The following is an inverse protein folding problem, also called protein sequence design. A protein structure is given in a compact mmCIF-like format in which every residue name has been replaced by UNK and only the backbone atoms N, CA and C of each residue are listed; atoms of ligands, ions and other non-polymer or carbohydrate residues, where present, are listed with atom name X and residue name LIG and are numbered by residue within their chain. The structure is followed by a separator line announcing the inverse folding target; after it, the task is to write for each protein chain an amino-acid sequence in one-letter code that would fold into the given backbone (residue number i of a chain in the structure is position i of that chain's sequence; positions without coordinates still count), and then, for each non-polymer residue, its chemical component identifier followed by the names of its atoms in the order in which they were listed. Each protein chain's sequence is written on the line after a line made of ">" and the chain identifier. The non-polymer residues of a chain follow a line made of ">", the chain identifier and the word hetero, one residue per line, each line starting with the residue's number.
data_IF_309867963156
#
_entry.id   IF_309867963156
#
_cell.length_a   1.000
_cell.length_b   1.000
_cell.length_c   1.000
_cell.angle_alpha   90.00
_cell.angle_beta   90.00
_cell.angle_gamma   90.00
#
_symmetry.space_group_name_H-M   'P 1'
#
loop_
_entity.id
_entity.type
_entity.pdbx_description
1 polymer ?
#
# COMPACT_ATOMS: atom_id res chain seq x y z
N UNK A 1 14.08 -7.99 10.03
CA UNK A 1 13.38 -7.68 8.16
C UNK A 1 12.17 -8.27 8.01
N UNK A 2 11.91 -9.91 8.09
CA UNK A 2 10.28 -9.86 7.46
C UNK A 2 9.56 -9.33 8.59
N UNK A 3 9.43 -8.91 10.05
CA UNK A 3 8.47 -8.10 10.35
C UNK A 3 7.78 -6.52 9.59
N UNK A 4 9.39 -6.22 9.53
CA UNK A 4 9.11 -4.68 8.72
C UNK A 4 8.68 -4.93 7.27
N UNK A 5 8.88 -5.66 6.73
CA UNK A 5 8.63 -5.91 5.15
C UNK A 5 7.09 -6.26 5.55
N UNK A 6 6.12 -6.89 6.47
CA UNK A 6 5.15 -7.53 6.78
C UNK A 6 3.91 -6.41 6.71
N UNK A 7 4.71 -5.14 7.99
CA UNK A 7 3.96 -4.36 8.41
C UNK A 7 3.87 -3.12 7.47
N UNK A 8 4.90 -2.99 6.38
CA UNK A 8 5.09 -2.07 5.41
C UNK A 8 4.33 -2.84 4.27
N UNK A 9 3.79 -3.89 3.63
CA UNK A 9 3.40 -4.15 2.86
C UNK A 9 1.49 -3.99 3.50
N UNK A 10 1.31 -4.27 5.05
CA UNK A 10 -0.01 -3.97 5.10
C UNK A 10 -0.33 -2.36 5.60
N UNK A 11 0.53 -1.35 6.24
CA UNK A 11 0.37 -0.02 5.75
C UNK A 11 -0.06 0.35 4.38
N UNK A 12 0.94 -0.06 3.13
CA UNK A 12 0.73 0.59 2.17
C UNK A 12 -0.99 -0.13 1.32
N UNK A 13 -1.16 -1.59 1.61
CA UNK A 13 -3.15 -1.88 1.47
C UNK A 13 -3.95 -1.31 2.60
N UNK A 14 -3.66 -1.13 3.44
CA UNK A 14 -4.44 0.00 4.40
C UNK A 14 -4.57 1.35 3.74
N UNK A 15 -3.85 2.28 3.58
CA UNK A 15 -3.51 3.55 2.72
C UNK A 15 -3.92 3.29 1.61
N UNK A 16 -3.76 2.24 0.09
CA UNK A 16 -4.11 2.73 -0.67
C UNK A 16 -5.56 1.86 -0.76
N UNK A 17 -6.07 0.66 -0.61
CA UNK A 17 -7.38 0.03 -0.90
C UNK A 17 -8.11 0.36 0.31
N UNK A 18 -7.26 0.67 1.71
CA UNK A 18 -8.77 0.78 2.62
C UNK A 18 -9.24 2.12 2.61
N UNK A 19 -8.54 3.43 2.14
CA UNK A 19 -8.89 4.55 1.53
C UNK A 19 -9.93 4.67 0.27
N UNK A 20 -9.17 4.02 -0.38
CA UNK A 20 -10.20 3.23 -2.03
C UNK A 20 -11.80 3.19 -1.47
N UNK A 21 -11.67 1.63 -0.87
CA UNK A 21 -12.97 1.39 -0.25
C UNK A 21 -13.56 1.93 0.51
N UNK A 22 -13.31 3.00 1.23
CA UNK A 22 -13.92 3.70 2.30
C UNK A 22 -14.56 5.22 1.25
N UNK A 23 -13.54 5.66 0.44
CA UNK A 23 -14.52 6.34 -0.98
C UNK A 23 -15.51 5.89 -1.43
N UNK A 24 -15.29 4.65 -2.20
CA UNK A 24 -16.50 4.11 -2.59
C UNK A 24 -17.85 3.72 -1.83
N UNK A 25 -17.57 3.58 -0.59
CA UNK A 25 -18.66 3.23 0.14
C UNK A 25 -19.23 4.58 0.97
N UNK A 26 -18.80 5.87 0.94
CA UNK A 26 -18.78 6.92 1.36
C UNK A 26 -20.05 7.67 -0.15
N UNK A 27 -19.59 7.27 -0.93
CA UNK A 27 -19.96 7.57 -2.31
C UNK A 27 -21.41 6.51 -3.30
N UNK A 28 -21.42 5.77 -2.77
CA UNK A 28 -22.35 4.50 -2.58
C UNK A 28 -21.65 3.48 -4.26
N UNK A 29 -20.57 3.84 -4.60
CA UNK A 29 -20.26 3.12 -6.01
C UNK A 29 -19.10 2.26 -6.04
N UNK A 30 -19.62 0.77 -5.06
CA UNK A 30 -18.61 0.03 -5.35
C UNK A 30 -17.93 -0.50 -6.39
N UNK A 31 -18.64 -0.16 -7.60
CA UNK A 31 -17.58 -0.51 -9.04
C UNK A 31 -16.34 0.39 -9.01
N UNK A 32 -16.77 1.84 -8.64
CA UNK A 32 -15.49 2.64 -8.82
C UNK A 32 -14.05 2.00 -7.98
N UNK A 33 -14.30 1.31 -6.79
CA UNK A 33 -12.95 0.73 -6.40
C UNK A 33 -12.11 -0.08 -8.01
N UNK A 34 -12.42 -0.46 -9.15
CA UNK A 34 -11.66 -0.86 -9.89
C UNK A 34 -11.56 0.12 -11.25
N UNK A 35 -12.04 1.36 -10.93
CA UNK A 35 -11.59 2.60 -12.00
C UNK A 35 -11.81 3.82 -11.11
N UNK A 36 -10.39 4.01 -9.74
CA UNK A 36 -10.09 4.77 -9.17
C UNK A 36 -9.93 5.80 -9.97
N UNK A 37 -10.64 7.00 -10.25
CA UNK A 37 -10.82 8.12 -11.06
C UNK A 37 -11.54 9.88 -10.12
N UNK A 38 -10.69 10.24 -9.93
CA UNK A 38 -10.49 11.85 -9.50
C UNK A 38 -12.38 12.28 -9.36
N UNK A 39 -12.92 12.30 -10.59
CA UNK A 39 -14.21 12.78 -10.92
C UNK A 39 -15.57 11.85 -10.91
N UNK A 40 -15.07 10.58 -10.11
CA UNK A 40 -15.68 9.73 -9.60
C UNK A 40 -15.99 9.16 -8.37
N UNK A 41 -14.29 9.42 -7.73
CA UNK A 41 -14.44 8.85 -6.45
C UNK A 41 -14.29 10.31 -5.27
N UNK A 42 -14.14 11.47 -6.13
CA UNK A 42 -13.96 13.17 -5.13
C UNK A 42 -12.18 13.04 -5.00
N UNK A 43 -12.04 13.90 -4.00
CA UNK A 43 -10.83 14.18 -3.17
C UNK A 43 -10.36 12.68 -2.27
N UNK A 44 -9.38 12.18 -2.56
CA UNK A 44 -9.43 10.84 -1.55
C UNK A 44 -9.09 11.53 0.12
N UNK A 45 -8.80 12.84 0.56
CA UNK A 45 -9.41 13.38 1.62
C UNK A 45 -10.18 13.81 2.24
N UNK A 46 -11.25 13.82 1.31
CA UNK A 46 -12.68 13.75 2.00
C UNK A 46 -13.22 12.58 2.40
N UNK A 47 -12.91 11.39 1.79
CA UNK A 47 -12.62 9.68 2.62
C UNK A 47 -11.98 9.61 3.59
N UNK A 48 -11.43 10.66 3.81
CA UNK A 48 -10.38 10.48 5.04
C UNK A 48 -11.57 11.15 6.60
N UNK A 49 -11.72 10.26 8.15
CA UNK A 49 -12.67 10.68 9.14
C UNK A 49 -12.53 12.65 9.32
N UNK A 50 -12.87 13.27 9.49
CA UNK A 50 -12.95 14.99 9.55
C UNK A 50 -11.89 15.37 10.54
N UNK A 51 -11.07 16.24 9.89
CA UNK A 51 -9.78 16.76 10.58
C UNK A 51 -10.25 18.14 10.70
N UNK A 52 -11.03 18.29 12.07
CA UNK A 52 -11.48 19.30 12.46
C UNK A 52 -10.24 19.53 14.52
N UNK A 53 -10.17 20.92 14.29
CA UNK A 53 -9.34 21.27 15.33
C UNK A 53 -9.41 20.15 17.14
N UNK A 54 -10.55 19.79 16.53
CA UNK A 54 -11.19 18.86 18.01
C UNK A 54 -10.59 17.25 17.27
N UNK A 55 -10.33 16.78 16.03
CA UNK A 55 -10.56 15.39 15.89
C UNK A 55 -8.72 15.33 15.72
N UNK A 56 -7.66 16.45 15.88
CA UNK A 56 -6.25 16.43 15.69
C UNK A 56 -5.97 15.20 16.46
N UNK A 57 -6.80 15.03 17.64
CA UNK A 57 -5.97 13.46 18.58
C UNK A 57 -6.90 12.43 18.38
N UNK A 58 -7.89 12.33 16.67
CA UNK A 58 -8.32 11.30 16.62
C UNK A 58 -7.30 10.09 15.70
N UNK A 59 -7.42 9.00 16.38
CA UNK A 59 -5.93 8.13 15.66
C UNK A 59 -5.95 7.50 14.71
N UNK A 60 -7.67 7.75 14.20
CA UNK A 60 -7.98 7.03 12.70
C UNK A 60 -7.57 8.21 11.98
N UNK A 61 -7.63 9.34 11.95
CA UNK A 61 -7.92 9.98 11.13
C UNK A 61 -5.74 10.21 10.53
N UNK A 62 -4.48 9.98 11.62
CA UNK A 62 -3.22 9.37 11.69
C UNK A 62 -2.85 8.22 11.21
N UNK A 63 -3.50 7.12 11.42
CA UNK A 63 -3.69 6.13 10.42
C UNK A 63 -3.84 5.91 9.44
N UNK A 64 -4.76 6.23 8.74
CA UNK A 64 -5.42 6.78 7.76
C UNK A 64 -4.66 7.72 6.63
N UNK A 65 -4.07 8.74 7.49
CA UNK A 65 -2.86 9.39 7.10
C UNK A 65 -1.83 9.27 6.52
N UNK A 66 -1.17 8.76 7.82
CA UNK A 66 0.43 8.15 7.82
C UNK A 66 0.15 7.21 6.68
N UNK A 67 -1.22 6.33 6.44
CA UNK A 67 -0.99 4.96 5.50
C UNK A 67 -1.11 5.54 4.22
N UNK A 68 -1.83 6.21 3.57
CA UNK A 68 -1.49 7.11 3.11
C UNK A 68 -0.51 7.64 2.25
N UNK A 69 0.16 8.68 3.17
CA UNK A 69 1.21 9.02 3.33
C UNK A 69 2.54 8.04 2.61
N UNK A 70 2.51 6.97 3.70
CA UNK A 70 3.47 5.60 3.10
C UNK A 70 2.73 5.35 1.63
N UNK A 71 2.02 5.13 1.18
CA UNK A 71 1.06 4.57 -0.46
C UNK A 71 1.76 5.34 -1.27
N UNK A 72 1.62 6.90 -0.96
CA UNK A 72 2.49 7.97 -1.95
C UNK A 72 4.15 7.01 -2.22
N UNK A 73 4.70 6.56 -1.37
CA UNK A 73 6.41 6.16 -1.72
C UNK A 73 6.16 4.72 -2.02
N UNK A 74 4.87 4.48 -2.69
CA UNK A 74 5.09 2.74 -3.12
C UNK A 74 6.26 2.34 -4.27
N UNK A 75 6.63 3.33 -5.07
CA UNK A 75 7.75 3.05 -6.46
C UNK A 75 9.07 2.68 -4.97
N UNK A 76 9.44 3.65 -4.50
CA UNK A 76 10.52 3.87 -3.75
C UNK A 76 10.91 2.81 -2.99
N UNK A 77 9.65 2.61 -1.89
CA UNK A 77 9.45 1.23 -1.36
C UNK A 77 9.78 -0.10 -1.71
N UNK A 78 9.08 -0.16 -2.71
CA UNK A 78 8.59 -1.91 -3.53
C UNK A 78 9.99 -2.34 -4.14
N UNK A 79 11.22 -0.75 -4.96
CA UNK A 79 12.42 -1.44 -4.96
C UNK A 79 13.78 -1.50 -3.90
N UNK A 80 13.05 -1.18 -2.67
CA UNK A 80 14.25 -1.23 -1.57
C UNK A 80 13.62 -2.65 -1.20
N UNK A 81 12.52 -2.61 -1.08
CA UNK A 81 11.97 -3.71 -0.87
C UNK A 81 12.16 -5.43 -1.31
N UNK A 82 12.36 -5.24 -2.76
CA UNK A 82 12.84 -6.15 -3.88
C UNK A 82 14.12 -6.27 -3.98
N UNK A 83 14.95 -5.80 -3.62
CA UNK A 83 16.66 -5.38 -3.65
C UNK A 83 16.83 -6.28 -2.38
N UNK A 84 16.77 -5.95 -1.21
CA UNK A 84 17.04 -6.82 -0.32
C UNK A 84 16.25 -8.09 0.42
N UNK A 85 15.21 -8.38 -0.72
CA UNK A 85 14.51 -9.55 -0.68
C UNK A 85 15.24 -10.07 -1.43
N UNK A 86 15.54 -10.02 -2.79
CA UNK A 86 16.71 -11.10 -3.77
C UNK A 86 17.70 -11.21 -2.88
N UNK A 87 18.52 -10.03 -2.48
CA UNK A 87 19.77 -10.15 -1.38
C UNK A 87 19.60 -11.35 -0.33
N UNK A 88 18.39 -11.22 0.30
CA UNK A 88 18.26 -12.25 1.60
C UNK A 88 17.96 -13.46 0.73
N UNK A 89 17.27 -14.09 -0.68
CA UNK A 89 16.72 -15.29 -1.03
C UNK A 89 18.26 -15.59 -1.23
N UNK A 90 19.43 -14.88 -2.53
CA UNK A 90 20.69 -15.28 -2.65
C UNK A 90 21.40 -15.65 -1.16
N UNK A 91 21.15 -15.21 0.13
CA UNK A 91 21.98 -15.63 1.40
C UNK A 91 21.48 -16.76 1.71
N UNK A 92 20.21 -16.81 1.75
CA UNK A 92 19.46 -18.17 2.31
C UNK A 92 19.50 -19.29 1.02
N UNK A 93 19.71 -19.14 0.02
CA UNK A 93 20.35 -20.57 -0.64
C UNK A 93 21.59 -20.34 -0.25
N UNK A 94 22.50 -19.62 -0.28
CA UNK A 94 23.62 -20.15 -0.33
C UNK A 94 24.25 -20.52 1.31
N UNK A 95 23.48 -20.69 2.37
CA UNK A 95 23.36 -21.28 3.67
C UNK A 95 22.74 -22.37 4.16
N UNK A 96 21.50 -22.93 2.93
CA UNK A 96 20.93 -23.99 2.48
C UNK A 96 19.46 -23.89 3.96
N UNK A 97 19.65 -22.91 4.41
CA UNK A 97 17.90 -22.89 5.08
C UNK A 97 16.83 -22.72 4.08
N UNK A 98 15.96 -23.97 4.08
CA UNK A 98 15.15 -24.33 3.40
C UNK A 98 14.40 -23.61 3.91
N UNK A 99 13.86 -23.25 5.46
CA UNK A 99 12.44 -22.63 6.26
C UNK A 99 12.42 -21.18 5.84
N UNK A 100 13.70 -20.82 6.48
CA UNK A 100 13.56 -19.41 5.58
C UNK A 100 13.48 -19.13 4.21
N UNK A 101 14.25 -19.48 3.46
CA UNK A 101 13.96 -19.47 2.27
C UNK A 101 12.45 -19.71 1.75
N UNK A 102 11.80 -20.27 2.15
CA UNK A 102 9.95 -20.39 1.43
C UNK A 102 9.33 -18.83 2.27
N UNK A 103 9.72 -18.90 3.11
CA UNK A 103 9.29 -17.41 3.71
C UNK A 103 9.56 -16.12 2.71
N UNK A 104 11.14 -16.42 2.84
CA UNK A 104 11.39 -15.29 1.87
C UNK A 104 10.73 -14.96 0.32
N UNK A 105 10.64 -16.20 -0.11
CA UNK A 105 10.20 -16.48 -0.99
C UNK A 105 8.95 -15.50 -1.36
N UNK A 106 7.90 -16.54 -0.56
CA UNK A 106 6.59 -15.96 0.30
C UNK A 106 6.59 -13.72 -0.36
N UNK A 107 7.34 -13.33 0.52
CA UNK A 107 7.58 -12.16 0.96
C UNK A 107 8.20 -11.61 -0.13
N UNK A 108 9.01 -12.07 -0.65
CA UNK A 108 9.43 -11.29 -2.14
C UNK A 108 8.41 -11.58 -3.39
N UNK A 109 7.98 -12.45 -3.55
CA UNK A 109 6.65 -12.89 -4.38
C UNK A 109 5.42 -11.57 -4.22
N UNK A 110 5.16 -11.54 -2.84
CA UNK A 110 4.39 -10.47 -2.55
C UNK A 110 4.13 -8.93 -3.16
N UNK A 111 6.21 -8.52 -2.89
CA UNK A 111 6.79 -7.02 -3.12
C UNK A 111 6.58 -7.32 -4.57
N UNK A 112 6.78 -8.40 -5.29
CA UNK A 112 6.69 -8.34 -6.52
C UNK A 112 5.28 -7.91 -7.29
N UNK A 113 4.47 -9.08 -6.80
CA UNK A 113 3.10 -8.28 -7.40
C UNK A 113 2.83 -7.14 -6.82
N UNK A 114 2.97 -6.90 -5.76
CA UNK A 114 2.91 -5.54 -5.60
C UNK A 114 2.88 -4.39 -6.45
N UNK A 115 4.73 -4.53 -6.56
CA UNK A 115 5.22 -3.94 -7.82
C UNK A 115 4.49 -3.87 -9.28
N UNK A 116 4.20 -4.94 -9.44
CA UNK A 116 3.53 -5.45 -10.76
C UNK A 116 2.62 -4.38 -10.95
N UNK A 117 1.40 -4.36 -9.44
CA UNK A 117 0.44 -3.96 -9.82
C UNK A 117 0.48 -2.20 -9.54
N UNK A 118 1.21 -1.94 -8.93
CA UNK A 118 1.72 -0.82 -9.16
C UNK A 118 2.00 0.06 -10.23
N UNK A 119 3.03 -0.37 -11.24
CA UNK A 119 3.25 -0.13 -12.63
C UNK A 119 2.15 -0.74 -13.48
N UNK A 120 0.92 -1.13 -13.22
CA UNK A 120 -0.19 -1.51 -13.77
C UNK A 120 -0.77 0.08 -14.61
N UNK A 121 -1.50 -0.40 -15.19
CA UNK A 121 -2.38 1.39 -15.42
C UNK A 121 -3.35 1.74 -14.05
N UNK A 122 -3.71 0.53 -13.66
CA UNK A 122 -4.79 0.51 -12.64
C UNK A 122 -4.10 0.96 -11.45
N UNK A 123 -2.71 0.49 -11.18
CA UNK A 123 -1.96 1.03 -10.30
C UNK A 123 -1.61 2.07 -10.29
N UNK A 124 -1.24 2.92 -11.19
CA UNK A 124 -1.13 4.54 -11.89
C UNK A 124 -1.95 5.43 -11.66
N UNK A 125 -3.24 4.85 -11.66
CA UNK A 125 -4.37 5.79 -11.97
C UNK A 125 -4.68 5.93 -10.34
N UNK A 126 -4.78 4.91 -9.63
CA UNK A 126 -4.71 4.53 -8.38
C UNK A 126 -3.64 5.61 -7.37
N UNK A 127 -2.65 5.51 -7.62
CA UNK A 127 -1.66 6.51 -7.17
C UNK A 127 -2.11 7.71 -7.69
N UNK A 128 -2.09 8.33 -9.12
CA UNK A 128 -2.40 9.55 -9.18
C UNK A 128 -3.84 10.20 -8.26
N UNK A 129 -4.70 9.38 -8.22
CA UNK A 129 -5.82 9.66 -6.42
C UNK A 129 -5.11 10.06 -5.90
N UNK A 130 -4.24 9.24 -5.54
CA UNK A 130 -3.75 9.14 -3.80
C UNK A 130 -2.86 10.41 -3.77
N UNK A 131 -2.54 10.54 -4.82
CA UNK A 131 -1.75 12.06 -4.71
C UNK A 131 -2.30 13.58 -4.62
N UNK A 132 -3.70 13.48 -5.45
CA UNK A 132 -4.26 14.93 -5.74
C UNK A 132 -5.17 14.72 -4.00
#
# INVERSE_FOLDING_TARGET
>A
MLSAQLLFLAVYLVGSFGVLLVAALHIGDLPAVLDPRLERLGDPKDSLPPAGPDTAWNPLVWVFGICRAVAMFVYPLAFVTLVLGLAALLHAWRTGDRKTFGWLVINTGAWFALAALALSPYGTQLHGWLLD
#
